data_IF_207132826333
#
_entry.id   IF_207132826333
#
_cell.length_a   1.000
_cell.length_b   1.000
_cell.length_c   1.000
_cell.angle_alpha   90.00
_cell.angle_beta   90.00
_cell.angle_gamma   90.00
#
_symmetry.space_group_name_H-M   'P 1'
#
loop_
_entity.id
_entity.type
_entity.pdbx_description
1 polymer ?
#
# COMPACT_ATOMS: atom_id res chain seq x y z
N UNK A 1 11.16 4.54 4.10
CA UNK A 1 11.38 3.85 3.06
C UNK A 1 12.18 3.74 2.34
N UNK A 2 11.35 4.62 1.18
CA UNK A 2 12.07 4.98 -0.17
C UNK A 2 13.73 5.43 -0.05
N UNK A 3 13.63 6.55 0.58
CA UNK A 3 15.26 7.31 0.79
C UNK A 3 15.86 5.87 1.28
N UNK A 4 15.89 5.13 2.22
CA UNK A 4 16.71 4.23 2.91
C UNK A 4 16.91 3.14 1.86
N UNK A 5 16.79 2.69 0.56
CA UNK A 5 16.66 1.99 -0.20
C UNK A 5 18.58 2.12 -0.84
N UNK A 6 18.71 1.40 -0.90
CA UNK A 6 20.48 1.06 -1.85
C UNK A 6 19.96 1.84 -3.03
N UNK A 7 21.50 2.56 -3.55
CA UNK A 7 21.15 3.22 -4.75
C UNK A 7 20.72 2.65 -6.07
N UNK A 8 21.36 2.05 -6.02
CA UNK A 8 21.23 0.38 -7.36
C UNK A 8 19.65 -0.28 -7.20
N UNK A 9 19.10 -0.38 -5.83
CA UNK A 9 17.71 -0.54 -5.90
C UNK A 9 16.73 0.22 -6.73
N UNK A 10 17.14 1.69 -5.88
CA UNK A 10 16.24 3.04 -6.86
C UNK A 10 16.67 3.10 -8.13
N UNK A 11 17.48 2.84 -8.84
CA UNK A 11 17.85 2.48 -10.19
C UNK A 11 16.89 1.66 -10.98
N UNK A 12 16.79 0.45 -10.12
CA UNK A 12 16.29 -0.94 -10.91
C UNK A 12 14.88 -0.43 -10.62
N UNK A 13 14.16 -0.02 -9.68
CA UNK A 13 12.53 0.47 -9.55
C UNK A 13 12.21 1.28 -10.15
N UNK A 14 12.95 2.78 -11.14
CA UNK A 14 12.65 3.96 -11.00
C UNK A 14 11.45 3.93 -12.24
N UNK A 15 11.45 3.00 -13.22
CA UNK A 15 10.56 2.93 -14.28
C UNK A 15 9.50 2.02 -13.81
N UNK A 16 9.15 1.30 -12.88
CA UNK A 16 8.64 -0.23 -12.86
C UNK A 16 6.88 0.34 -12.62
N UNK A 17 6.34 -0.38 -12.96
CA UNK A 17 5.00 -0.30 -12.85
C UNK A 17 4.23 -1.21 -12.02
N UNK A 18 3.54 -1.46 -11.25
CA UNK A 18 2.78 -2.13 -10.48
C UNK A 18 1.63 -2.40 -11.10
N UNK A 19 1.13 -3.53 -10.61
CA UNK A 19 -0.11 -3.78 -11.30
C UNK A 19 -0.96 -4.41 -10.26
N UNK A 20 -1.73 -3.80 -9.91
CA UNK A 20 -3.20 -3.87 -8.58
C UNK A 20 -4.71 -4.73 -9.07
N UNK A 21 -4.39 -5.37 -8.86
CA UNK A 21 -5.56 -6.91 -9.19
C UNK A 21 -6.69 -6.77 -8.21
N UNK A 22 -8.09 -5.92 -7.90
CA UNK A 22 -8.73 -6.38 -7.01
C UNK A 22 -8.97 -7.79 -6.84
N UNK A 23 -9.41 -8.64 -7.71
CA UNK A 23 -9.41 -10.37 -8.06
C UNK A 23 -8.52 -11.16 -7.37
N UNK A 24 -6.91 -10.58 -7.21
CA UNK A 24 -6.09 -11.31 -6.71
C UNK A 24 -5.57 -11.16 -5.21
N UNK A 25 -6.63 -10.00 -4.54
CA UNK A 25 -6.44 -9.66 -3.31
C UNK A 25 -6.91 -11.01 -2.68
N UNK A 26 -6.24 -11.65 -1.54
CA UNK A 26 -6.48 -12.57 -0.37
C UNK A 26 -7.46 -12.31 -0.02
N UNK A 27 -8.84 -12.74 0.53
CA UNK A 27 -9.79 -12.68 1.22
C UNK A 27 -10.14 -14.12 1.68
N UNK A 28 -11.08 -13.69 3.04
CA UNK A 28 -11.98 -14.72 3.61
C UNK A 28 -13.28 -14.81 2.94
N UNK A 29 -13.57 -13.91 2.47
CA UNK A 29 -15.36 -14.13 1.59
C UNK A 29 -14.91 -13.67 0.19
N UNK A 30 -15.08 -14.61 -0.64
CA UNK A 30 -15.58 -14.84 -1.89
C UNK A 30 -15.79 -13.70 -2.74
N UNK A 31 -15.18 -13.08 -3.94
CA UNK A 31 -16.07 -12.51 -4.41
C UNK A 31 -16.64 -12.64 -5.80
N UNK A 32 -17.74 -11.43 -5.71
CA UNK A 32 -18.37 -11.57 -7.11
C UNK A 32 -18.12 -11.51 -8.35
N UNK A 33 -18.50 -11.57 -9.64
CA UNK A 33 -17.94 -11.25 -11.05
C UNK A 33 -18.17 -9.74 -10.82
N UNK A 34 -19.61 -9.36 -10.76
CA UNK A 34 -19.89 -7.69 -10.87
C UNK A 34 -19.02 -7.09 -9.77
N UNK A 35 -18.34 -7.26 -8.69
CA UNK A 35 -17.20 -6.99 -7.73
C UNK A 35 -16.18 -6.71 -8.62
N UNK A 36 -15.40 -7.54 -9.74
CA UNK A 36 -14.19 -7.27 -10.34
C UNK A 36 -14.87 -6.88 -11.40
N UNK A 37 -15.59 -6.70 -12.35
CA UNK A 37 -16.28 -5.96 -13.15
C UNK A 37 -16.13 -4.58 -12.61
N UNK A 38 -16.66 -4.27 -11.33
CA UNK A 38 -16.59 -2.87 -10.86
C UNK A 38 -15.12 -2.15 -10.99
N UNK A 39 -14.25 -3.03 -10.76
CA UNK A 39 -12.94 -2.51 -9.92
C UNK A 39 -11.65 -3.55 -10.91
N UNK A 40 -11.50 -2.93 -12.17
CA UNK A 40 -10.47 -3.38 -13.10
C UNK A 40 -9.30 -3.12 -12.69
N UNK A 41 -7.99 -4.18 -13.10
CA UNK A 41 -6.82 -3.52 -12.78
C UNK A 41 -6.56 -2.43 -13.16
N UNK A 42 -5.51 -2.19 -12.16
CA UNK A 42 -5.36 -0.51 -12.19
C UNK A 42 -3.78 -0.53 -12.38
N UNK A 43 -2.82 0.14 -12.91
CA UNK A 43 -1.51 -0.22 -12.86
C UNK A 43 -1.05 1.53 -12.50
N UNK A 44 0.25 1.59 -11.60
CA UNK A 44 0.40 2.63 -10.75
C UNK A 44 2.30 2.99 -10.59
N UNK A 45 2.97 3.60 -10.86
CA UNK A 45 4.55 3.78 -10.24
C UNK A 45 5.05 2.86 -9.41
N UNK A 46 5.42 2.26 -8.97
CA UNK A 46 6.50 1.80 -8.04
C UNK A 46 6.96 2.46 -7.01
N UNK A 47 7.39 3.85 -8.13
CA UNK A 47 8.41 4.93 -7.07
C UNK A 47 7.09 6.08 -7.47
N UNK A 48 6.81 6.47 -7.04
CA UNK A 48 5.82 7.71 -7.07
C UNK A 48 6.30 8.62 -6.31
N UNK A 49 5.77 10.08 -6.87
CA UNK A 49 6.06 11.27 -6.68
C UNK A 49 5.22 11.74 -6.02
N UNK A 50 5.23 12.11 -4.70
CA UNK A 50 4.15 13.04 -3.99
C UNK A 50 3.78 14.39 -4.84
N UNK A 51 2.26 14.54 -4.84
CA UNK A 51 1.77 15.51 -5.57
C UNK A 51 2.04 16.89 -4.98
N UNK A 52 2.00 17.43 -4.13
CA UNK A 52 2.66 18.36 -3.65
C UNK A 52 3.70 18.24 -3.41
N UNK A 53 4.68 18.12 -2.65
CA UNK A 53 6.20 18.13 -2.02
C UNK A 53 7.02 17.18 -3.05
N UNK A 54 6.80 16.42 -4.20
CA UNK A 54 7.72 15.90 -5.05
C UNK A 54 8.30 14.95 -4.55
N UNK A 55 8.00 14.51 -2.71
CA UNK A 55 8.97 13.22 -2.19
C UNK A 55 8.30 11.88 -2.77
N UNK A 56 9.81 11.21 -2.89
CA UNK A 56 9.50 9.88 -3.43
C UNK A 56 9.15 8.74 -2.66
N UNK A 57 7.83 7.94 -3.03
CA UNK A 57 7.24 7.06 -1.91
C UNK A 57 7.68 5.84 -3.03
N UNK A 58 7.66 4.61 -2.01
CA UNK A 58 6.81 3.38 -2.52
C UNK A 58 5.32 3.09 -2.61
N UNK A 59 5.13 2.57 -3.58
CA UNK A 59 3.58 2.15 -3.90
C UNK A 59 3.35 0.94 -4.02
N UNK A 60 4.10 -0.09 -3.69
CA UNK A 60 4.02 -1.63 -3.36
C UNK A 60 3.05 -2.05 -2.17
N UNK A 61 2.19 -3.15 -2.47
CA UNK A 61 1.50 -3.84 -1.55
C UNK A 61 1.42 -4.94 -1.75
N UNK A 62 1.75 -5.86 -0.21
CA UNK A 62 1.91 -7.60 -0.97
C UNK A 62 0.87 -7.88 -1.08
N UNK A 63 -0.08 -7.48 -0.93
CA UNK A 63 -1.50 -8.43 -1.14
C UNK A 63 -2.34 -8.11 -2.58
N UNK A 64 -2.27 -6.95 -2.73
CA UNK A 64 -2.62 -5.73 -3.78
C UNK A 64 -2.31 -6.00 -5.14
N UNK A 65 -0.74 -6.13 -4.75
CA UNK A 65 0.30 -6.27 -6.33
C UNK A 65 0.09 -7.14 -6.13
N UNK A 66 -0.19 -7.86 -8.24
CA UNK A 66 -0.28 -9.14 -8.73
C UNK A 66 1.09 -9.48 -9.53
N UNK A 67 1.72 -7.97 -9.85
CA UNK A 67 2.89 -8.24 -11.15
C UNK A 67 3.42 -6.76 -10.93
N UNK A 68 4.13 -6.64 -12.29
CA UNK A 68 4.98 -5.59 -12.53
C UNK A 68 4.81 -5.83 -13.73
N UNK A 69 4.50 -4.53 -14.83
CA UNK A 69 4.30 -4.28 -15.96
C UNK A 69 6.22 -4.66 -16.98
N UNK A 70 6.06 -5.25 -17.76
CA UNK A 70 7.18 -5.96 -18.51
C UNK A 70 8.39 -6.72 -18.00
N UNK A 71 7.95 -7.37 -16.16
CA UNK A 71 8.67 -8.26 -16.02
C UNK A 71 7.82 -9.78 -16.06
N UNK A 72 8.71 -10.48 -15.51
CA UNK A 72 8.55 -12.57 -15.51
C UNK A 72 7.22 -12.12 -14.50
N UNK A 73 6.64 -13.10 -14.69
CA UNK A 73 5.76 -13.48 -13.48
C UNK A 73 6.81 -13.64 -11.99
N UNK A 74 7.84 -13.88 -11.55
CA UNK A 74 8.27 -14.86 -11.18
C UNK A 74 9.66 -13.92 -10.34
N UNK A 75 10.50 -13.32 -11.20
CA UNK A 75 10.85 -12.14 -10.76
C UNK A 75 10.09 -10.81 -10.12
N UNK A 76 8.53 -10.70 -10.47
CA UNK A 76 8.08 -9.62 -10.25
C UNK A 76 7.09 -10.14 -8.81
N UNK A 77 7.17 -10.96 -8.50
CA UNK A 77 6.86 -11.64 -7.39
C UNK A 77 7.82 -11.36 -6.10
N UNK A 78 9.10 -11.90 -6.62
CA UNK A 78 10.30 -11.72 -5.99
C UNK A 78 10.44 -10.25 -5.61
N UNK A 79 10.70 -9.45 -6.42
CA UNK A 79 10.71 -7.78 -5.92
C UNK A 79 9.48 -7.33 -5.58
N UNK A 80 8.45 -7.75 -5.90
CA UNK A 80 7.04 -7.19 -4.65
C UNK A 80 7.26 -7.74 -3.20
N UNK A 81 7.52 -9.04 -3.05
CA UNK A 81 8.16 -9.86 -1.69
C UNK A 81 9.12 -8.74 -1.15
N UNK A 82 10.16 -8.77 -2.03
CA UNK A 82 11.52 -7.46 -1.29
C UNK A 82 11.26 -6.29 -0.76
N UNK A 83 10.09 -5.42 -2.04
CA UNK A 83 9.91 -3.84 -1.61
C UNK A 83 8.87 -4.40 -0.34
N UNK A 84 7.87 -5.30 -0.38
CA UNK A 84 7.02 -5.40 0.64
C UNK A 84 8.05 -5.51 2.37
N UNK A 85 8.52 -6.40 2.25
CA UNK A 85 9.46 -6.73 3.38
C UNK A 85 10.16 -5.04 3.87
N UNK A 86 10.44 -4.88 2.80
CA UNK A 86 11.32 -3.66 3.19
C UNK A 86 10.49 -2.25 3.97
N UNK A 87 9.33 -2.48 3.13
CA UNK A 87 8.48 -1.47 3.85
C UNK A 87 7.82 -1.57 5.69
N UNK A 88 8.05 -2.55 5.85
CA UNK A 88 7.64 -3.00 6.95
C UNK A 88 8.58 -3.31 7.98
N UNK A 89 9.69 -3.19 7.98
CA UNK A 89 10.68 -2.96 8.59
C UNK A 89 10.66 -2.06 10.32
N UNK A 90 10.83 -2.36 11.36
CA UNK A 90 10.55 -1.95 12.46
C UNK A 90 11.05 -0.20 12.66
N UNK A 91 11.80 0.25 11.65
CA UNK A 91 12.46 1.48 11.84
C UNK A 91 11.57 2.63 10.62
N UNK A 92 10.45 1.86 10.06
CA UNK A 92 9.63 2.61 9.14
C UNK A 92 7.88 2.16 9.62
N UNK A 93 7.96 2.02 10.76
CA UNK A 93 6.37 1.56 11.69
C UNK A 93 6.71 2.80 12.63
N UNK A 94 5.40 3.00 12.68
CA UNK A 94 4.66 3.93 13.19
C UNK A 94 3.35 2.98 14.82
N UNK A 95 3.62 2.98 15.31
CA UNK A 95 2.65 2.12 16.45
C UNK A 95 1.92 3.53 17.25
N UNK A 96 0.58 3.53 17.27
CA UNK A 96 0.19 4.43 17.56
C UNK A 96 -1.16 3.25 18.85
N UNK A 97 -0.54 4.43 19.91
CA UNK A 97 -1.34 3.21 21.49
C UNK A 97 -2.65 4.24 21.41
N UNK A 98 -4.47 3.91 21.15
CA UNK A 98 -5.60 4.74 21.04
C UNK A 98 -6.06 4.93 22.03
N UNK A 99 -6.69 6.06 22.88
CA UNK A 99 -7.24 6.70 23.34
C UNK A 99 -8.50 7.41 23.17
N UNK A 100 -9.75 7.03 24.05
CA UNK A 100 -11.34 7.98 23.74
C UNK A 100 -10.62 9.37 23.94
N UNK A 101 -11.10 10.12 22.34
CA UNK A 101 -10.66 11.78 22.06
C UNK A 101 -9.80 11.25 21.07
N UNK A 102 -9.00 10.36 21.03
CA UNK A 102 -7.57 10.92 19.81
C UNK A 102 -7.75 10.82 18.49
N UNK A 103 -7.58 11.95 17.50
CA UNK A 103 -7.66 12.19 16.19
C UNK A 103 -6.22 11.74 15.81
N UNK A 104 -6.62 10.89 14.99
CA UNK A 104 -5.08 10.48 14.17
C UNK A 104 -5.30 10.90 12.56
N UNK A 105 -4.58 12.14 11.85
CA UNK A 105 -4.34 12.05 10.33
C UNK A 105 -3.17 11.66 10.13
N UNK A 106 -3.54 11.45 9.08
CA UNK A 106 -2.17 10.90 7.82
C UNK A 106 -2.26 10.96 6.43
N UNK A 107 -1.40 11.43 6.33
CA UNK A 107 -1.03 11.27 4.42
C UNK A 107 -1.28 10.23 3.75
N UNK A 108 -2.10 9.68 3.03
CA UNK A 108 -2.42 8.26 2.25
C UNK A 108 -1.22 8.03 0.96
N UNK A 109 -0.99 9.16 0.78
CA UNK A 109 0.14 9.15 -0.57
C UNK A 109 1.46 8.45 -0.25
N UNK A 110 1.86 8.67 1.39
CA UNK A 110 3.28 8.44 1.77
C UNK A 110 2.96 7.19 2.55
N UNK A 111 2.13 6.50 3.05
CA UNK A 111 1.79 5.81 4.41
C UNK A 111 0.88 4.56 3.80
N UNK A 112 1.39 3.44 4.65
CA UNK A 112 0.92 2.48 4.24
C UNK A 112 -0.18 2.01 5.99
N UNK A 113 -1.39 1.53 5.87
CA UNK A 113 -1.74 1.15 7.64
C UNK A 113 -2.28 -0.39 7.47
N UNK A 114 -2.10 -0.23 8.43
CA UNK A 114 -2.82 -2.09 9.33
C UNK A 114 -2.85 -1.76 10.72
N UNK A 115 -5.07 -2.49 10.40
CA UNK A 115 -5.39 -2.79 11.72
C UNK A 115 -4.84 -3.87 12.23
N UNK A 116 -4.49 -3.31 13.58
CA UNK A 116 -4.39 -4.45 14.47
C UNK A 116 -5.31 -5.08 15.50
N UNK A 117 -5.77 -6.63 15.89
CA UNK A 117 -6.39 -6.79 16.62
C UNK A 117 -6.15 -7.01 17.70
N UNK A 118 -6.24 -6.26 18.71
CA UNK A 118 -5.35 -6.50 19.92
C UNK A 118 -6.46 -6.51 20.96
N UNK A 119 -7.30 -6.49 21.04
CA UNK A 119 -8.52 -7.40 21.75
C UNK A 119 -9.56 -8.26 21.51
N UNK A 120 -10.09 -8.94 22.76
CA UNK A 120 -10.73 -9.85 22.34
C UNK A 120 -12.34 -9.86 22.43
N UNK A 121 -12.96 -10.79 21.61
CA UNK A 121 -14.18 -10.84 21.82
C UNK A 121 -14.72 -11.02 23.64
N UNK A 122 -15.49 -10.67 24.27
CA UNK A 122 -16.78 -9.48 23.41
C UNK A 122 -15.99 -8.15 23.37
N UNK A 123 -15.62 -7.91 23.70
CA UNK A 123 -15.02 -6.20 23.61
C UNK A 123 -15.29 -5.80 22.53
N UNK A 124 -15.62 -4.76 22.13
CA UNK A 124 -16.33 -3.56 20.55
C UNK A 124 -14.89 -2.28 20.93
N UNK A 125 -14.70 -2.02 19.32
CA UNK A 125 -14.21 -1.00 19.25
C UNK A 125 -14.54 -0.28 18.26
N UNK A 126 -15.24 0.88 18.50
CA UNK A 126 -16.10 1.92 17.16
C UNK A 126 -14.65 3.22 17.11
N UNK A 127 -14.43 3.10 15.72
CA UNK A 127 -13.52 4.14 15.42
C UNK A 127 -14.65 4.86 14.14
N UNK A 128 -14.57 6.26 13.90
CA UNK A 128 -15.07 7.22 12.78
C UNK A 128 -14.00 7.29 12.02
N UNK A 129 -14.23 7.70 10.58
CA UNK A 129 -13.14 7.68 9.40
C UNK A 129 -13.43 8.45 8.37
N UNK A 130 -13.10 9.71 8.57
CA UNK A 130 -13.36 10.54 7.29
C UNK A 130 -12.07 10.58 6.37
N UNK A 131 -12.26 10.72 4.56
CA UNK A 131 -11.40 10.27 3.70
C UNK A 131 -11.66 11.46 2.68
N UNK A 132 -10.46 11.85 2.69
CA UNK A 132 -10.10 13.45 1.64
C UNK A 132 -9.48 12.81 0.54
N UNK A 133 -10.79 12.92 -0.91
CA UNK A 133 -10.09 13.06 -2.17
C UNK A 133 -8.86 14.16 -2.37
N UNK A 134 -7.90 13.42 -3.08
CA UNK A 134 -6.82 14.41 -3.52
C UNK A 134 -6.86 14.33 -4.85
N UNK A 135 -6.92 16.02 -5.21
CA UNK A 135 -7.32 16.25 -6.99
C UNK A 135 -5.58 16.01 -7.30
N UNK A 136 -5.53 15.40 -8.49
CA UNK A 136 -4.22 15.33 -9.20
C UNK A 136 -4.20 17.17 -9.38
N UNK A 137 -2.62 17.77 -9.23
CA UNK A 137 -2.58 18.68 -9.86
C UNK A 137 -2.46 18.84 -11.03
N UNK A 138 -2.65 19.92 -11.78
CA UNK A 138 -2.44 19.61 -13.28
C UNK A 138 -1.13 19.55 -14.24
#
# INVERSE_FOLDING_TARGET
AYTALPAEMKQRIAGFEAVFNFAGRKRTVPITQAQIDAFPEVIHPVVRPHPITGCKCLYIMRNDCTGIVDLPDDEAQLLIAALADHIVRPEFIYRHQWHPGDLLLWDNCTVQHMAIQDYDLPLRRLMHRTTFAATQSA
#
